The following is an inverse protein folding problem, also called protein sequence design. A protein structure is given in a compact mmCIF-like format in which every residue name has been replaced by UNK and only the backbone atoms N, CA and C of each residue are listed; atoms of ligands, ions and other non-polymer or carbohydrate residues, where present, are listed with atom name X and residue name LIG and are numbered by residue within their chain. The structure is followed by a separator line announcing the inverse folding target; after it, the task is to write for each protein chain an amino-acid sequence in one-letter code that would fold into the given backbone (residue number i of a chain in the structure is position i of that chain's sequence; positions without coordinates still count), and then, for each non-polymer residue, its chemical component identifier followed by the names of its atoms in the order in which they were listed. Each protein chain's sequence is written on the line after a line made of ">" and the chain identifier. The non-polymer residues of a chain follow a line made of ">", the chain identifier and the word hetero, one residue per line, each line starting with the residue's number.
data_IF_053603071292
#
_entry.id   IF_053603071292
#
_cell.length_a   1.000
_cell.length_b   1.000
_cell.length_c   1.000
_cell.angle_alpha   90.00
_cell.angle_beta   90.00
_cell.angle_gamma   90.00
#
_symmetry.space_group_name_H-M   'P 1'
#
loop_
_entity.id
_entity.type
_entity.pdbx_description
1 polymer ?
#
# COMPACT_ATOMS: atom_id res chain seq x y z
N UNK A 1 -0.26 18.94 -9.77
CA UNK A 1 0.99 20.09 -9.93
C UNK A 1 1.30 19.72 -11.35
N UNK A 2 0.17 19.48 -12.24
CA UNK A 2 -0.04 18.73 -13.43
C UNK A 2 -1.33 17.86 -13.93
N UNK A 3 -1.50 17.48 -15.23
CA UNK A 3 -2.91 17.05 -15.50
C UNK A 3 -2.44 14.87 -15.72
N UNK A 4 -2.54 14.80 -15.25
CA UNK A 4 -3.28 13.32 -14.39
C UNK A 4 -4.37 12.24 -16.02
N UNK A 5 -4.22 11.67 -16.56
CA UNK A 5 -4.63 10.70 -16.97
C UNK A 5 -4.92 8.92 -17.33
N UNK A 6 -5.86 8.29 -16.53
CA UNK A 6 -5.51 6.86 -16.27
C UNK A 6 -4.29 6.61 -15.86
N UNK A 7 -3.67 7.30 -14.69
CA UNK A 7 -2.69 7.12 -13.95
C UNK A 7 -1.67 7.41 -14.57
N UNK A 8 -1.89 7.96 -15.63
CA UNK A 8 -0.44 8.50 -16.08
C UNK A 8 -0.57 10.15 -15.73
N UNK A 9 0.07 10.92 -15.05
CA UNK A 9 0.52 12.19 -15.08
C UNK A 9 1.49 12.85 -16.26
N UNK A 10 1.07 13.89 -16.62
CA UNK A 10 2.19 14.74 -17.45
C UNK A 10 1.99 15.93 -16.29
N UNK A 11 3.30 16.50 -15.97
CA UNK A 11 3.39 17.54 -14.64
C UNK A 11 3.44 18.65 -15.08
N UNK A 12 3.40 19.47 -14.55
CA UNK A 12 3.35 20.80 -14.69
C UNK A 12 5.28 21.68 -14.77
N UNK A 13 5.72 22.72 -15.44
CA UNK A 13 6.99 23.03 -15.83
C UNK A 13 7.62 22.96 -13.99
N UNK A 14 8.48 22.71 -13.72
CA UNK A 14 9.19 22.49 -11.88
C UNK A 14 8.71 21.54 -10.95
N UNK A 15 7.77 20.90 -11.65
CA UNK A 15 7.76 19.80 -10.61
C UNK A 15 7.47 18.08 -11.60
N UNK A 16 7.83 16.88 -10.99
CA UNK A 16 8.23 15.57 -11.63
C UNK A 16 7.49 14.74 -10.74
N UNK A 17 8.00 13.22 -10.78
CA UNK A 17 7.57 12.42 -9.97
C UNK A 17 6.40 11.39 -10.73
N UNK A 18 5.69 10.70 -10.54
CA UNK A 18 4.67 9.78 -11.35
C UNK A 18 3.11 10.62 -11.33
N UNK A 19 3.12 11.22 -9.60
CA UNK A 19 1.73 11.96 -9.84
C UNK A 19 2.36 13.79 -9.46
N UNK A 20 3.57 13.45 -9.92
CA UNK A 20 3.50 15.36 -10.45
C UNK A 20 4.18 15.55 -8.76
N UNK A 21 4.63 14.97 -7.87
CA UNK A 21 4.20 15.54 -6.43
C UNK A 21 5.64 15.93 -5.73
N UNK A 22 6.59 16.01 -7.10
CA UNK A 22 7.74 16.60 -6.32
C UNK A 22 8.12 17.88 -6.69
N UNK A 23 8.80 18.60 -6.20
CA UNK A 23 9.18 20.02 -7.23
C UNK A 23 10.55 19.60 -7.59
N UNK A 24 10.97 20.39 -8.64
CA UNK A 24 11.91 20.16 -9.22
C UNK A 24 13.13 21.09 -8.57
N UNK A 25 13.04 22.37 -8.04
CA UNK A 25 13.07 23.19 -7.39
C UNK A 25 13.22 23.53 -5.55
N UNK A 26 13.94 23.30 -4.52
CA UNK A 26 13.47 23.86 -3.23
C UNK A 26 14.13 25.07 -2.46
N UNK A 27 12.99 25.67 -2.64
CA UNK A 27 12.88 26.99 -1.36
C UNK A 27 12.68 26.78 -0.16
N UNK A 28 13.27 25.67 0.15
CA UNK A 28 13.24 25.29 1.56
C UNK A 28 14.97 24.99 1.91
N UNK A 29 14.84 25.60 3.34
CA UNK A 29 16.24 25.09 4.17
C UNK A 29 16.31 23.43 3.95
N UNK A 30 17.21 22.93 3.95
CA UNK A 30 17.51 21.23 4.57
C UNK A 30 16.52 21.17 6.08
N UNK A 31 16.96 21.86 7.15
CA UNK A 31 16.17 22.17 8.41
C UNK A 31 14.63 22.22 8.35
N UNK A 32 13.88 22.84 7.77
CA UNK A 32 12.26 23.23 7.64
C UNK A 32 12.16 22.42 6.05
N UNK A 33 12.32 21.55 5.26
CA UNK A 33 12.32 20.51 4.40
C UNK A 33 11.93 19.24 5.14
N UNK A 34 13.08 18.73 5.78
CA UNK A 34 13.30 17.74 7.35
C UNK A 34 12.27 17.61 8.14
N UNK A 35 11.64 18.59 8.88
CA UNK A 35 10.61 19.11 9.67
C UNK A 35 9.74 18.46 9.19
N UNK A 36 9.21 18.88 7.79
CA UNK A 36 7.78 18.36 6.87
C UNK A 36 7.86 17.07 6.84
N UNK A 37 8.82 16.21 7.01
CA UNK A 37 9.06 14.97 6.40
C UNK A 37 8.99 14.17 7.78
N UNK A 38 9.64 14.46 8.55
CA UNK A 38 9.13 13.66 9.97
C UNK A 38 7.84 13.53 10.31
N UNK A 39 7.36 11.97 10.84
CA UNK A 39 6.07 11.47 11.34
C UNK A 39 6.26 11.93 12.67
N UNK A 40 5.09 11.35 13.75
CA UNK A 40 4.94 11.67 15.26
C UNK A 40 6.14 10.90 16.05
N UNK A 41 7.11 10.13 15.74
CA UNK A 41 7.73 9.86 16.33
C UNK A 41 9.31 10.62 15.94
N UNK A 42 9.30 11.33 15.86
CA UNK A 42 10.44 12.56 14.72
C UNK A 42 11.47 11.64 13.79
N UNK A 43 10.83 10.03 13.50
CA UNK A 43 11.36 9.61 12.09
C UNK A 43 11.59 10.36 11.24
N UNK A 44 12.27 10.74 9.98
CA UNK A 44 11.86 11.38 8.46
C UNK A 44 11.93 10.30 7.83
N UNK A 45 10.35 10.54 7.03
CA UNK A 45 10.29 9.13 5.99
C UNK A 45 9.95 7.86 6.58
N UNK A 46 9.82 7.72 7.88
CA UNK A 46 9.99 6.24 8.60
C UNK A 46 11.15 5.41 8.69
N UNK A 47 12.19 5.90 8.01
CA UNK A 47 13.23 5.32 7.64
C UNK A 47 13.39 5.20 6.28
N UNK A 48 12.03 4.62 5.24
CA UNK A 48 11.89 3.89 4.28
C UNK A 48 11.98 4.58 3.28
N UNK A 49 12.63 6.13 3.48
CA UNK A 49 12.61 6.72 2.39
C UNK A 49 13.33 8.38 2.65
N UNK A 50 13.53 9.00 1.58
CA UNK A 50 14.23 10.48 1.58
C UNK A 50 13.31 11.37 1.35
N UNK A 51 13.58 12.77 2.26
CA UNK A 51 12.73 13.58 1.98
C UNK A 51 13.53 14.58 1.20
N UNK A 52 12.60 14.97 0.40
CA UNK A 52 12.97 15.93 -1.14
C UNK A 52 11.63 16.99 -0.82
N UNK A 53 12.26 17.88 -0.24
CA UNK A 53 12.01 19.51 -0.60
C UNK A 53 10.48 19.57 0.55
N UNK A 54 10.13 18.64 1.54
CA UNK A 54 9.60 18.81 2.33
C UNK A 54 8.13 17.66 2.17
N UNK A 55 8.48 17.01 1.35
CA UNK A 55 8.00 15.14 1.04
C UNK A 55 8.98 14.00 0.83
N UNK A 56 8.12 13.31 1.51
CA UNK A 56 8.68 11.59 0.84
C UNK A 56 8.97 10.76 -0.13
N UNK A 57 10.06 10.48 -0.50
CA UNK A 57 10.45 9.87 -1.91
C UNK A 57 10.48 8.64 -0.83
N UNK A 58 10.00 7.37 -1.25
CA UNK A 58 9.60 6.23 -0.44
C UNK A 58 10.80 5.20 -1.55
N UNK A 59 11.63 4.65 -0.07
CA UNK A 59 12.47 3.56 -1.39
C UNK A 59 11.98 2.52 -2.05
N UNK A 60 11.23 2.52 -3.38
CA UNK A 60 10.66 1.39 -4.17
C UNK A 60 11.97 0.95 -5.12
N UNK A 61 12.35 -0.30 -5.11
CA UNK A 61 13.06 -0.79 -6.67
C UNK A 61 12.27 -0.96 -7.38
N UNK A 62 12.77 -0.67 -8.39
CA UNK A 62 12.42 -1.27 -10.00
C UNK A 62 10.84 -0.87 -10.30
N UNK A 63 10.28 -0.79 -9.47
CA UNK A 63 8.88 0.23 -10.60
C UNK A 63 7.45 -0.83 -9.60
N UNK A 64 7.73 -1.51 -8.34
CA UNK A 64 6.90 -2.39 -7.72
C UNK A 64 6.14 -1.69 -6.49
N UNK A 65 6.70 -0.91 -6.67
CA UNK A 65 5.57 0.74 -5.45
C UNK A 65 5.40 0.01 -3.99
N UNK A 66 6.19 -1.25 -3.20
CA UNK A 66 5.47 -1.51 -1.82
C UNK A 66 5.12 -0.75 -1.22
N UNK A 67 6.20 0.99 -0.69
CA UNK A 67 6.50 1.31 0.25
C UNK A 67 5.80 2.94 -0.39
N UNK A 68 4.69 3.01 0.41
CA UNK A 68 4.06 4.32 0.23
C UNK A 68 3.44 5.06 1.31
N UNK A 69 2.94 5.81 1.50
CA UNK A 69 2.39 6.97 2.04
C UNK A 69 3.01 8.33 2.46
N UNK A 70 2.44 8.96 3.27
CA UNK A 70 2.85 10.45 3.18
C UNK A 70 4.38 10.49 3.54
N UNK A 71 4.56 9.60 4.99
CA UNK A 71 5.85 9.43 5.64
C UNK A 71 6.47 8.01 5.11
N UNK A 72 6.51 7.32 4.15
CA UNK A 72 6.79 5.49 3.67
C UNK A 72 6.29 5.09 5.19
N UNK A 73 5.29 5.06 5.52
CA UNK A 73 4.94 4.13 6.35
C UNK A 73 4.18 2.87 6.18
N UNK A 74 3.74 2.73 4.77
CA UNK A 74 3.01 1.72 4.57
C UNK A 74 3.87 0.74 3.65
N UNK A 75 4.15 -0.50 4.28
CA UNK A 75 4.99 -1.22 3.13
C UNK A 75 3.82 -2.24 2.83
N UNK A 76 3.58 -2.74 1.73
CA UNK A 76 2.83 -4.06 1.21
C UNK A 76 3.78 -5.08 0.78
N UNK A 77 4.86 -5.25 1.09
CA UNK A 77 5.47 -6.38 1.07
C UNK A 77 4.86 -7.21 2.04
N UNK A 78 4.76 -6.83 3.14
CA UNK A 78 3.74 -7.48 4.46
C UNK A 78 2.63 -8.10 4.32
N UNK A 79 2.21 -7.85 2.40
CA UNK A 79 1.00 -8.96 1.90
C UNK A 79 1.31 -9.76 0.89
N UNK A 80 2.82 -10.05 0.64
CA UNK A 80 2.99 -10.92 0.36
C UNK A 80 3.30 -12.65 1.07
N UNK A 81 2.48 -13.26 0.30
CA UNK A 81 2.76 -14.57 1.05
C UNK A 81 3.95 -15.54 0.73
N UNK A 82 4.43 -16.12 2.15
CA UNK A 82 5.53 -16.66 1.88
C UNK A 82 5.65 -18.26 0.80
N UNK A 83 4.99 -19.06 0.73
CA UNK A 83 4.63 -20.02 0.47
C UNK A 83 4.66 -19.76 -1.32
N UNK A 84 4.00 -18.71 -1.96
CA UNK A 84 3.49 -18.56 -3.20
C UNK A 84 4.25 -17.31 -3.71
N UNK A 85 4.98 -16.34 -3.16
CA UNK A 85 5.56 -15.11 -3.38
C UNK A 85 5.24 -13.99 -4.26
N UNK A 86 3.51 -14.43 -4.17
CA UNK A 86 2.51 -13.59 -4.32
C UNK A 86 1.68 -12.64 -3.44
N UNK A 87 1.25 -11.49 -4.04
CA UNK A 87 0.39 -10.81 -3.23
C UNK A 87 -1.01 -11.08 -2.97
N UNK A 88 -1.62 -10.48 -2.02
CA UNK A 88 -2.63 -11.33 -1.67
C UNK A 88 -3.59 -11.31 -2.78
N UNK A 89 -4.71 -12.21 -2.95
CA UNK A 89 -5.67 -12.52 -3.89
C UNK A 89 -6.38 -11.03 -3.73
N UNK A 90 -6.91 -10.15 -2.49
CA UNK A 90 -7.57 -9.00 -2.88
C UNK A 90 -6.67 -7.88 -2.44
N UNK A 91 -6.82 -6.71 -2.27
CA UNK A 91 -6.21 -5.53 -1.80
C UNK A 91 -5.47 -4.98 -0.84
N UNK A 92 -4.13 -5.04 -1.02
CA UNK A 92 -3.27 -5.12 0.04
C UNK A 92 -3.21 -3.60 0.39
N UNK A 93 -3.54 -3.21 1.50
CA UNK A 93 -3.63 -1.59 2.19
C UNK A 93 -2.58 -1.49 3.13
N UNK A 94 -1.33 -1.44 3.15
CA UNK A 94 -0.23 -0.83 4.40
C UNK A 94 -0.04 -2.08 5.02
N UNK A 95 -0.32 -3.43 4.20
CA UNK A 95 0.57 -4.51 5.22
C UNK A 95 -0.79 -5.58 5.33
N UNK A 96 -2.01 -5.10 5.28
CA UNK A 96 -3.35 -5.61 5.49
C UNK A 96 -4.25 -6.12 3.97
N UNK A 97 -4.47 -7.18 4.09
CA UNK A 97 -5.24 -7.53 2.87
C UNK A 97 -6.48 -7.25 3.36
N UNK A 98 -7.29 -6.13 2.09
CA UNK A 98 -8.63 -5.96 1.88
C UNK A 98 -9.57 -6.83 1.35
N UNK A 99 -9.82 -8.11 1.67
CA UNK A 99 -10.83 -9.38 0.81
C UNK A 99 -12.03 -8.53 0.27
N UNK A 100 -12.05 -8.57 -0.98
CA UNK A 100 -13.13 -7.92 -1.62
C UNK A 100 -14.42 -9.39 -2.30
N UNK A 101 -15.52 -9.53 -1.64
CA UNK A 101 -16.87 -10.25 -2.08
C UNK A 101 -17.24 -9.74 -3.45
N UNK A 102 -16.21 -10.76 -4.32
CA UNK A 102 -16.84 -10.74 -5.47
C UNK A 102 -18.27 -10.89 -6.08
N UNK A 103 -19.57 -11.05 -5.21
CA UNK A 103 -20.96 -11.51 -5.26
C UNK A 103 -21.15 -10.56 -4.76
N UNK A 104 -21.95 -9.74 -6.02
CA UNK A 104 -23.38 -8.75 -5.32
C UNK A 104 -24.50 -9.46 -5.24
N UNK A 105 -24.43 -11.30 -5.01
CA UNK A 105 -26.01 -11.40 -5.09
C UNK A 105 -26.17 -11.91 -3.65
N UNK A 106 -24.68 -11.93 -2.97
CA UNK A 106 -24.83 -13.20 -1.32
C UNK A 106 -25.28 -14.43 -1.13
N UNK A 107 -25.01 -14.64 -3.14
CA UNK A 107 -25.47 -16.63 -3.10
C UNK A 107 -23.76 -17.06 -2.88
N UNK A 108 -22.88 -16.05 -2.99
CA UNK A 108 -21.38 -17.13 -2.64
C UNK A 108 -21.13 -16.84 -1.18
N UNK A 109 -20.18 -17.47 -1.01
CA UNK A 109 -19.53 -17.60 0.67
C UNK A 109 -17.90 -16.28 0.49
N UNK A 110 -18.22 -15.70 2.13
CA UNK A 110 -16.93 -14.71 1.61
C UNK A 110 -15.88 -15.10 2.00
N UNK A 111 -14.85 -14.45 0.82
CA UNK A 111 -13.44 -14.31 0.71
C UNK A 111 -12.71 -13.88 2.02
N UNK A 112 -12.17 -14.97 2.78
CA UNK A 112 -11.20 -14.81 4.07
C UNK A 112 -9.90 -14.91 4.06
N UNK A 113 -9.03 -15.03 5.20
CA UNK A 113 -7.74 -15.41 5.88
C UNK A 113 -6.83 -14.00 5.90
N UNK A 114 -5.86 -14.11 5.87
CA UNK A 114 -4.50 -13.29 6.12
C UNK A 114 -4.13 -12.64 4.86
N UNK A 115 -3.98 -13.25 3.95
CA UNK A 115 -3.76 -13.34 2.45
C UNK A 115 -4.80 -13.36 1.33
N UNK A 116 -6.21 -13.41 2.39
CA UNK A 116 -7.56 -14.05 1.60
C UNK A 116 -7.76 -15.07 0.43
N UNK A 117 -6.95 -16.26 0.85
CA UNK A 117 -6.31 -17.33 0.46
C UNK A 117 -8.14 -18.72 0.71
N UNK A 118 -8.70 -18.03 1.61
CA UNK A 118 -10.13 -19.21 1.58
C UNK A 118 -10.99 -18.40 0.60
N UNK A 119 -11.96 -19.31 -0.09
CA UNK A 119 -12.80 -18.92 -0.46
C UNK A 119 -13.83 -20.27 0.09
N UNK A 120 -15.01 -19.94 0.54
CA UNK A 120 -16.06 -21.06 0.94
C UNK A 120 -16.57 -21.71 0.02
N UNK A 121 -16.15 -21.41 -1.06
CA UNK A 121 -16.42 -22.42 -2.49
C UNK A 121 -15.80 -23.53 -2.82
N UNK A 122 -14.54 -23.86 -1.98
CA UNK A 122 -13.53 -24.52 -2.24
C UNK A 122 -13.20 -25.34 -0.48
N UNK A 123 -14.00 -25.79 0.06
CA UNK A 123 -13.99 -26.40 1.41
C UNK A 123 -13.22 -27.85 1.15
N UNK A 124 -11.96 -28.06 0.87
CA UNK A 124 -10.86 -29.06 1.46
C UNK A 124 -10.47 -29.13 2.66
N UNK A 125 -10.74 -29.91 3.55
CA UNK A 125 -10.88 -29.77 4.89
C UNK A 125 -9.34 -29.74 4.90
N UNK A 126 -8.67 -28.50 5.27
CA UNK A 126 -7.48 -28.41 5.69
C UNK A 126 -7.64 -26.84 6.15
N UNK A 127 -7.85 -27.07 7.86
CA UNK A 127 -7.49 -25.61 8.01
C UNK A 127 -8.72 -25.44 9.37
N UNK A 128 -9.55 -26.60 9.72
CA UNK A 128 -10.82 -26.34 10.65
C UNK A 128 -9.54 -25.61 12.18
N UNK A 129 -10.24 -24.54 12.57
CA UNK A 129 -10.06 -23.90 13.72
C UNK A 129 -10.92 -23.03 14.37
N UNK A 130 -11.71 -23.66 15.07
CA UNK A 130 -13.61 -23.05 15.92
C UNK A 130 -14.30 -23.39 14.83
N UNK A 131 -15.16 -24.55 15.26
CA UNK A 131 -15.57 -25.36 16.61
C UNK A 131 -16.11 -23.77 16.91
N UNK A 132 -16.80 -23.12 16.69
CA UNK A 132 -18.01 -22.15 17.08
C UNK A 132 -18.99 -22.58 16.68
N UNK A 133 -19.69 -23.42 16.91
CA UNK A 133 -20.97 -23.96 16.53
C UNK A 133 -22.32 -22.54 15.91
N UNK A 134 -22.69 -22.50 15.05
CA UNK A 134 -23.43 -21.87 14.37
C UNK A 134 -23.54 -22.01 12.63
N UNK A 135 -23.93 -22.98 11.98
CA UNK A 135 -24.63 -23.48 11.03
C UNK A 135 -25.60 -24.66 11.30
N UNK A 136 -26.76 -24.53 10.53
CA UNK A 136 -27.60 -25.55 11.08
C UNK A 136 -27.54 -26.75 10.25
#
# INVERSE_FOLDING_TARGET
>A
HGKCDCGKCKCDEGWYGEACQYPTTCNLTRKKSNEMCKNSQDIICSGAGTCQCGRCKCANSEGNGLVYGKFCECDDRECIDDETEEICTGTCVCGECTCHDVDPTGDWGDIHGDTCECDERNCKAVYDRYSDDFCS
#
